data_IF_956266983210
#
_entry.id   IF_956266983210
#
_cell.length_a   1.000
_cell.length_b   1.000
_cell.length_c   1.000
_cell.angle_alpha   90.00
_cell.angle_beta   90.00
_cell.angle_gamma   90.00
#
_symmetry.space_group_name_H-M   'P 1'
#
loop_
_entity.id
_entity.type
_entity.pdbx_description
1 polymer ?
#
# COMPACT_ATOMS: atom_id res chain seq x y z
N UNK A 1 9.82 3.86 8.57
CA UNK A 1 9.22 2.71 8.81
C UNK A 1 8.92 2.50 10.07
N UNK A 2 7.35 2.19 9.90
CA UNK A 2 6.70 1.52 11.25
C UNK A 2 7.36 0.64 11.64
N UNK A 3 7.81 0.46 13.27
CA UNK A 3 8.05 -0.85 13.59
C UNK A 3 7.13 -1.61 14.30
N UNK A 4 5.97 -2.48 13.90
CA UNK A 4 5.20 -3.00 14.72
C UNK A 4 5.59 -4.71 15.34
N UNK A 5 5.23 -5.13 16.53
CA UNK A 5 5.38 -6.14 16.79
C UNK A 5 4.17 -7.09 16.82
N UNK A 6 4.28 -8.39 16.53
CA UNK A 6 2.73 -9.00 16.65
C UNK A 6 2.97 -10.76 16.75
N UNK A 7 1.80 -11.19 16.65
CA UNK A 7 2.04 -12.58 16.61
C UNK A 7 1.84 -13.27 15.58
N UNK A 8 2.88 -14.57 14.88
CA UNK A 8 2.54 -15.78 14.17
C UNK A 8 0.96 -15.31 13.71
N UNK A 9 0.12 -15.83 14.03
CA UNK A 9 -1.04 -15.95 14.32
C UNK A 9 -1.61 -14.37 13.44
N UNK A 10 -1.84 -13.31 14.10
CA UNK A 10 -1.97 -11.85 13.59
C UNK A 10 -1.35 -12.13 11.96
N UNK A 11 0.18 -11.98 12.28
CA UNK A 11 0.89 -11.91 11.15
C UNK A 11 0.16 -12.72 10.02
N UNK A 12 -0.12 -14.03 9.79
CA UNK A 12 -0.80 -14.69 9.04
C UNK A 12 -2.24 -14.12 8.49
N UNK A 13 -3.43 -13.55 9.68
CA UNK A 13 -4.38 -13.00 9.03
C UNK A 13 -4.15 -12.21 8.43
N UNK A 14 -3.24 -10.84 9.10
CA UNK A 14 -3.06 -10.24 8.18
C UNK A 14 -2.51 -10.29 6.51
N UNK A 15 -1.65 -11.29 6.29
CA UNK A 15 -1.18 -11.61 5.16
C UNK A 15 -2.29 -12.17 4.19
N UNK A 16 -3.43 -12.57 4.61
CA UNK A 16 -4.65 -13.34 4.27
C UNK A 16 -4.69 -12.09 3.55
N UNK A 17 -5.70 -11.21 3.98
CA UNK A 17 -6.21 -10.05 3.70
C UNK A 17 -5.66 -8.57 2.91
N UNK A 18 -4.09 -8.71 2.86
CA UNK A 18 -3.78 -7.66 2.81
C UNK A 18 -3.44 -7.37 1.30
N UNK A 19 -3.58 -8.52 0.64
CA UNK A 19 -3.39 -8.50 -1.23
C UNK A 19 -4.44 -8.14 -1.81
N UNK A 20 -5.87 -8.51 -1.11
CA UNK A 20 -7.25 -7.93 -1.36
C UNK A 20 -7.22 -6.28 -1.38
N UNK A 21 -6.58 -6.00 0.06
CA UNK A 21 -6.49 -4.21 0.21
C UNK A 21 -5.20 -3.35 -0.46
N UNK A 22 -4.27 -4.08 -1.12
CA UNK A 22 -3.45 -3.95 -2.35
C UNK A 22 -4.11 -3.53 -3.81
N UNK A 23 -4.66 -4.69 -4.05
CA UNK A 23 -5.71 -4.73 -5.08
C UNK A 23 -6.47 -3.39 -5.25
N UNK A 24 -7.38 -3.29 -4.07
CA UNK A 24 -8.41 -2.38 -4.17
C UNK A 24 -8.14 -1.07 -4.25
N UNK A 25 -6.97 -0.84 -2.99
CA UNK A 25 -5.72 0.50 -3.50
C UNK A 25 -5.53 0.83 -4.98
N UNK A 26 -4.58 -0.23 -5.73
CA UNK A 26 -3.98 0.11 -6.97
C UNK A 26 -5.27 0.19 -8.04
N UNK A 27 -6.88 -0.56 -7.88
CA UNK A 27 -7.74 0.06 -8.72
C UNK A 27 -8.98 1.20 -8.47
N UNK A 28 -8.61 0.97 -6.90
CA UNK A 28 -9.29 2.58 -6.81
C UNK A 28 -8.26 3.67 -7.01
N UNK A 29 -7.39 4.01 -7.08
CA UNK A 29 -6.57 5.04 -7.26
C UNK A 29 -7.02 5.51 -8.29
N UNK A 30 -6.50 6.87 -9.13
CA UNK A 30 -6.08 7.56 -10.28
C UNK A 30 -4.56 7.89 -10.29
N UNK A 31 -3.93 7.67 -11.59
CA UNK A 31 -2.43 7.82 -11.35
C UNK A 31 -1.96 8.43 -12.92
N UNK A 32 -3.16 8.79 -13.10
CA UNK A 32 -2.77 9.59 -14.98
C UNK A 32 -4.20 10.40 -15.45
N UNK A 33 -3.60 11.64 -15.79
CA UNK A 33 -5.13 12.00 -16.53
C UNK A 33 -4.49 12.99 -17.15
N UNK A 34 -5.52 12.97 -18.57
CA UNK A 34 -4.66 13.89 -19.72
C UNK A 34 -5.17 15.42 -19.10
N UNK A 35 -4.27 16.61 -19.09
CA UNK A 35 -4.77 17.62 -19.29
C UNK A 35 -4.27 18.48 -20.14
N UNK A 36 -5.07 19.28 -20.52
CA UNK A 36 -4.72 20.54 -21.78
C UNK A 36 -3.74 21.70 -20.97
N UNK A 37 -2.99 22.21 -21.79
CA UNK A 37 -2.10 22.93 -21.52
C UNK A 37 -2.23 24.30 -20.95
N UNK A 38 -3.49 24.41 -21.31
CA UNK A 38 -4.25 25.90 -20.92
C UNK A 38 -4.92 25.19 -19.88
N UNK A 39 -5.32 24.55 -19.13
CA UNK A 39 -6.20 23.88 -17.96
C UNK A 39 -5.25 24.09 -16.69
N UNK A 40 -6.24 25.38 -15.71
CA UNK A 40 -5.51 25.26 -14.22
C UNK A 40 -5.97 24.46 -13.32
N UNK A 41 -7.04 23.79 -13.26
CA UNK A 41 -7.57 22.82 -12.77
C UNK A 41 -8.29 21.36 -12.96
N UNK A 42 -8.05 20.92 -11.93
CA UNK A 42 -8.40 19.41 -12.51
C UNK A 42 -9.29 18.99 -11.21
N UNK A 43 -10.81 18.64 -11.58
CA UNK A 43 -11.68 18.21 -10.80
C UNK A 43 -12.27 19.41 -9.76
N UNK A 44 -12.11 20.16 -10.37
CA UNK A 44 -12.14 21.55 -9.36
C UNK A 44 -10.86 21.90 -8.77
N UNK A 45 -9.69 21.39 -7.88
CA UNK A 45 -8.76 22.00 -8.18
C UNK A 45 -7.53 22.36 -8.48
N UNK A 46 -6.74 22.54 -8.22
CA UNK A 46 -5.59 23.08 -9.10
C UNK A 46 -4.91 21.91 -9.66
N UNK A 47 -4.24 21.81 -10.31
CA UNK A 47 -3.25 21.20 -10.94
C UNK A 47 -1.86 20.33 -10.03
N UNK A 48 -1.29 21.49 -9.28
CA UNK A 48 -0.34 20.62 -8.11
C UNK A 48 -1.34 20.06 -7.14
N UNK A 49 -2.26 20.64 -6.22
CA UNK A 49 -3.39 20.08 -5.66
C UNK A 49 -3.33 18.72 -5.66
N UNK A 50 -3.82 18.52 -7.16
CA UNK A 50 -4.51 16.96 -7.75
C UNK A 50 -3.14 16.40 -8.02
N UNK A 51 -1.93 16.69 -8.04
CA UNK A 51 -1.32 16.27 -8.43
C UNK A 51 -0.86 15.67 -6.81
N UNK A 52 -0.69 16.20 -5.76
CA UNK A 52 -0.58 15.53 -4.57
C UNK A 52 -2.27 14.74 -4.55
N UNK A 53 -2.71 14.89 -4.75
CA UNK A 53 -4.21 13.97 -5.12
C UNK A 53 -3.43 12.16 -5.16
N UNK A 54 -3.00 12.50 -6.41
CA UNK A 54 -2.32 11.70 -7.35
C UNK A 54 -1.30 10.48 -6.38
N UNK A 55 -0.33 11.16 -5.64
CA UNK A 55 0.48 11.12 -5.24
C UNK A 55 0.32 10.14 -3.98
N UNK A 56 -1.00 10.41 -3.55
CA UNK A 56 -1.91 9.85 -2.01
C UNK A 56 -1.83 8.32 -2.26
N UNK A 57 -2.22 8.29 -3.43
CA UNK A 57 -2.97 7.07 -4.24
C UNK A 57 -1.83 6.30 -4.32
N UNK A 58 -0.89 6.55 -5.03
CA UNK A 58 -0.01 6.14 -5.32
C UNK A 58 1.48 5.66 -3.69
N UNK A 59 1.57 6.33 -2.85
CA UNK A 59 1.89 6.07 -1.66
C UNK A 59 1.14 4.94 -0.60
N UNK A 60 -0.51 5.25 -0.63
CA UNK A 60 -1.11 4.08 0.15
C UNK A 60 -0.89 2.56 -0.72
N UNK A 61 -1.21 2.65 -1.78
CA UNK A 61 -0.81 1.07 -2.58
C UNK A 61 0.81 0.40 -2.06
N UNK A 62 1.84 1.66 -2.82
CA UNK A 62 3.20 1.32 -2.20
C UNK A 62 3.26 0.86 -0.56
N UNK A 63 2.78 1.73 0.47
CA UNK A 63 2.84 1.32 1.79
C UNK A 63 2.18 0.17 2.54
N UNK A 64 1.24 -0.27 1.35
CA UNK A 64 0.99 -1.64 1.79
C UNK A 64 1.20 -2.46 1.23
N UNK A 65 1.65 -2.63 -0.02
CA UNK A 65 3.24 -3.40 -0.48
C UNK A 65 4.20 -3.84 0.35
N UNK A 66 4.80 -2.42 0.76
CA UNK A 66 5.79 -2.75 1.99
C UNK A 66 5.60 -2.85 3.08
N UNK A 67 4.02 -2.84 3.88
CA UNK A 67 3.48 -3.52 4.80
C UNK A 67 3.77 -4.98 4.45
N UNK A 68 3.30 -5.55 3.66
CA UNK A 68 3.58 -7.22 3.28
C UNK A 68 4.72 -7.45 2.86
N UNK A 69 5.35 -6.95 2.72
CA UNK A 69 6.60 -7.45 2.19
C UNK A 69 7.42 -7.28 3.70
N UNK A 70 6.99 -6.46 4.20
CA UNK A 70 7.85 -6.41 5.75
C UNK A 70 7.15 -7.70 6.65
N UNK A 71 5.74 -8.21 6.81
CA UNK A 71 5.62 -9.34 7.55
C UNK A 71 5.39 -10.18 6.71
N UNK A 72 5.66 -10.61 5.29
CA UNK A 72 6.19 -12.33 4.76
C UNK A 72 7.15 -12.50 5.21
N UNK A 73 8.52 -11.46 5.01
CA UNK A 73 9.79 -11.85 5.49
C UNK A 73 9.67 -12.34 6.98
N UNK A 74 9.15 -11.52 7.92
CA UNK A 74 9.04 -11.65 9.31
C UNK A 74 8.37 -12.94 9.07
N UNK A 75 7.68 -13.42 8.73
CA UNK A 75 7.06 -14.70 8.75
C UNK A 75 7.76 -16.04 8.75
N UNK A 76 8.37 -15.72 7.50
CA UNK A 76 9.43 -16.73 6.87
C UNK A 76 10.35 -17.05 7.78
N UNK A 77 11.31 -15.79 8.07
CA UNK A 77 12.05 -15.69 9.29
C UNK A 77 11.64 -16.88 10.69
N UNK A 78 10.55 -16.53 11.32
CA UNK A 78 9.62 -17.50 12.21
C UNK A 78 9.86 -18.75 11.72
N UNK A 79 8.99 -19.14 10.98
CA UNK A 79 8.77 -20.58 10.29
C UNK A 79 10.24 -21.04 9.92
N UNK A 80 11.12 -20.46 9.45
CA UNK A 80 12.46 -21.02 9.41
C UNK A 80 13.17 -21.67 10.59
N UNK A 81 13.10 -20.80 11.58
CA UNK A 81 14.16 -21.11 12.97
C UNK A 81 13.25 -21.78 14.37
N UNK A 82 11.71 -21.92 14.50
CA UNK A 82 11.05 -21.94 14.90
C UNK A 82 11.06 -23.64 14.71
N UNK A 83 11.27 -24.76 15.66
CA UNK A 83 11.58 -26.19 16.35
C UNK A 83 10.32 -27.01 16.15
N UNK A 84 9.27 -27.14 15.36
CA UNK A 84 7.89 -28.03 16.07
C UNK A 84 8.51 -29.37 16.38
N UNK A 85 8.21 -29.48 17.81
CA UNK A 85 8.55 -31.16 18.78
C UNK A 85 7.31 -31.69 18.65
#
# INVERSE_FOLDING_TARGET
MTTEKMTVHKALAELKIIDDRIISAINGGTYCVANKHSNEKIKGVSVDEYKGVIQGYYDKATDLIRRRNAIKRAVVLSNSTTKVL
#
